data_IF_098259417421
#
_entry.id   IF_098259417421
#
_cell.length_a   1.000
_cell.length_b   1.000
_cell.length_c   1.000
_cell.angle_alpha   90.00
_cell.angle_beta   90.00
_cell.angle_gamma   90.00
#
_symmetry.space_group_name_H-M   'P 1'
#
loop_
_entity.id
_entity.type
_entity.pdbx_description
1 polymer ?
#
# COMPACT_ATOMS: atom_id res chain seq x y z
N UNK A 1 12.81 -23.34 -10.98
CA UNK A 1 12.27 -23.45 -9.45
C UNK A 1 12.11 -22.53 -8.47
N UNK A 2 12.66 -21.13 -8.34
CA UNK A 2 12.51 -20.05 -7.64
C UNK A 2 11.42 -19.40 -7.99
N UNK A 3 10.79 -19.24 -9.41
CA UNK A 3 9.61 -18.81 -10.09
C UNK A 3 8.13 -19.11 -9.19
N UNK A 4 8.17 -20.40 -9.20
CA UNK A 4 6.56 -21.12 -8.62
C UNK A 4 6.86 -21.04 -7.32
N UNK A 5 7.74 -20.71 -6.73
CA UNK A 5 8.04 -20.76 -4.85
C UNK A 5 7.47 -19.38 -4.73
N UNK A 6 8.04 -18.79 -5.69
CA UNK A 6 7.52 -16.81 -5.44
C UNK A 6 6.29 -16.73 -5.49
N UNK A 7 5.69 -17.58 -6.61
CA UNK A 7 4.71 -17.20 -7.04
C UNK A 7 3.49 -17.67 -5.97
N UNK A 8 3.74 -19.01 -5.32
CA UNK A 8 3.06 -19.43 -4.44
C UNK A 8 2.74 -18.20 -3.14
N UNK A 9 4.14 -17.53 -2.45
CA UNK A 9 4.36 -17.01 -1.53
C UNK A 9 3.16 -15.97 -2.07
N UNK A 10 3.18 -15.19 -2.88
CA UNK A 10 2.63 -13.97 -3.19
C UNK A 10 1.06 -14.21 -3.38
N UNK A 11 0.68 -15.60 -4.00
CA UNK A 11 -0.78 -16.05 -4.10
C UNK A 11 -1.24 -15.55 -1.89
N UNK A 12 -0.82 -16.53 -1.79
CA UNK A 12 -0.59 -16.81 -0.04
C UNK A 12 -1.00 -15.24 0.53
N UNK A 13 -0.18 -14.35 0.61
CA UNK A 13 0.23 -12.77 0.82
C UNK A 13 -0.93 -12.61 0.50
N UNK A 14 -1.37 -12.23 -1.00
CA UNK A 14 -2.94 -11.92 -1.47
C UNK A 14 -4.03 -12.37 -0.49
N UNK A 15 -4.14 -13.75 -0.66
CA UNK A 15 -5.49 -14.23 -0.26
C UNK A 15 -5.82 -13.36 1.53
N UNK A 16 -4.23 -13.24 2.40
CA UNK A 16 -4.63 -12.70 3.92
C UNK A 16 -4.80 -11.77 3.62
N UNK A 17 -4.59 -10.82 2.48
CA UNK A 17 -4.70 -9.39 3.13
C UNK A 17 -6.00 -9.09 2.10
N UNK A 18 -6.61 -9.98 1.12
CA UNK A 18 -8.16 -9.85 0.97
C UNK A 18 -8.92 -10.23 1.73
N UNK A 19 -8.61 -11.21 3.06
CA UNK A 19 -9.37 -11.68 3.92
C UNK A 19 -9.65 -9.95 5.18
N UNK A 20 -8.34 -9.40 4.64
CA UNK A 20 -8.38 -7.81 5.81
C UNK A 20 -9.31 -7.01 4.85
N UNK A 21 -9.87 -7.35 3.71
CA UNK A 21 -10.20 -5.77 3.08
C UNK A 21 -8.86 -5.55 2.07
N UNK A 22 -8.00 -5.71 1.82
CA UNK A 22 -7.25 -5.04 1.40
C UNK A 22 -6.82 -5.64 0.20
N UNK A 23 -6.17 -5.31 -1.24
CA UNK A 23 -5.71 -5.77 -2.18
C UNK A 23 -4.46 -5.78 -2.14
N UNK A 24 -3.25 -6.29 -2.93
CA UNK A 24 -1.97 -5.92 -2.85
C UNK A 24 -1.48 -4.72 -3.07
N UNK A 25 -2.02 -4.34 -4.49
CA UNK A 25 -1.91 -2.64 -4.56
C UNK A 25 -2.29 -1.65 -3.60
N UNK A 26 -3.42 -1.96 -3.07
CA UNK A 26 -3.95 -0.68 -1.80
C UNK A 26 -2.97 -1.22 -0.74
N UNK A 27 -2.29 -2.44 0.00
CA UNK A 27 -1.49 -2.42 0.85
C UNK A 27 -0.16 -1.48 0.35
N UNK A 28 0.27 -2.05 -0.87
CA UNK A 28 1.51 -1.39 -1.15
C UNK A 28 1.49 0.22 -1.00
N UNK A 29 0.58 0.51 -1.64
CA UNK A 29 0.44 2.53 -1.34
C UNK A 29 0.11 2.30 -0.27
N UNK A 30 -0.46 2.27 0.45
CA UNK A 30 -0.87 2.34 1.87
C UNK A 30 1.50 2.36 2.46
N UNK A 31 1.95 1.53 2.30
CA UNK A 31 3.04 1.45 2.77
C UNK A 31 4.02 2.52 2.12
N UNK A 32 3.63 2.66 1.05
CA UNK A 32 4.55 3.74 0.33
C UNK A 32 4.22 4.86 1.21
N UNK A 33 2.79 5.47 1.41
CA UNK A 33 2.37 6.23 2.24
C UNK A 33 3.02 6.98 3.66
N UNK A 34 2.92 5.43 4.36
CA UNK A 34 3.75 5.33 5.55
C UNK A 34 4.91 5.52 5.45
N UNK A 35 6.19 5.18 4.30
CA UNK A 35 7.39 5.66 4.30
C UNK A 35 7.58 6.88 3.73
N UNK A 36 6.54 7.98 3.66
CA UNK A 36 6.50 9.07 3.63
C UNK A 36 6.69 9.95 1.67
N UNK A 37 6.53 8.46 1.04
CA UNK A 37 5.61 9.00 -0.21
C UNK A 37 4.73 9.19 -0.58
N UNK A 38 4.60 10.98 -1.15
CA UNK A 38 3.48 11.48 -0.80
C UNK A 38 2.78 12.38 -2.16
N UNK A 39 3.80 12.47 -3.30
CA UNK A 39 3.45 13.12 -4.49
C UNK A 39 2.83 11.51 -5.18
N UNK A 40 1.65 11.95 -5.99
CA UNK A 40 0.74 10.56 -6.95
C UNK A 40 2.05 10.40 -7.79
N UNK A 41 2.60 11.28 -8.47
CA UNK A 41 3.51 10.69 -9.72
C UNK A 41 4.25 9.71 -9.04
N UNK A 42 5.27 10.21 -8.12
CA UNK A 42 5.83 9.05 -7.51
C UNK A 42 5.18 7.58 -6.98
N UNK A 43 4.23 7.53 -6.66
CA UNK A 43 3.46 6.64 -6.71
C UNK A 43 2.97 6.27 -7.33
N UNK A 44 3.06 6.54 -8.36
CA UNK A 44 3.05 6.05 -9.77
C UNK A 44 3.76 5.22 -10.67
N UNK A 45 4.74 5.78 -10.35
CA UNK A 45 6.10 4.96 -10.81
C UNK A 45 6.52 3.91 -9.68
N UNK A 46 6.87 3.74 -8.97
CA UNK A 46 6.88 2.93 -7.55
C UNK A 46 5.84 1.79 -7.73
N UNK A 47 4.61 2.43 -7.73
CA UNK A 47 3.61 0.82 -8.33
C UNK A 47 3.56 0.16 -9.44
N UNK A 48 3.99 1.14 -10.48
CA UNK A 48 4.22 0.34 -12.05
C UNK A 48 2.87 0.90 -12.64
N UNK A 49 2.13 2.04 -12.31
CA UNK A 49 1.07 1.88 -13.02
C UNK A 49 0.81 2.88 -13.34
N UNK A 50 -0.41 3.23 -14.10
CA UNK A 50 -0.83 4.55 -14.86
C UNK A 50 -1.60 5.67 -13.47
N UNK A 51 -1.17 6.93 -13.50
CA UNK A 51 -1.58 7.76 -12.49
C UNK A 51 -3.10 7.59 -12.81
N UNK A 52 -3.75 8.04 -14.03
CA UNK A 52 -5.27 7.28 -13.12
C UNK A 52 -5.44 6.49 -12.40
N UNK A 53 -4.37 5.40 -12.49
CA UNK A 53 -4.74 4.20 -11.56
C UNK A 53 -4.63 4.55 -10.18
N UNK A 54 -3.64 5.65 -9.98
CA UNK A 54 -3.24 5.62 -8.88
C UNK A 54 -4.43 6.76 -7.90
N UNK A 55 -5.22 7.93 -8.90
CA UNK A 55 -6.34 7.90 -8.35
C UNK A 55 -7.37 7.53 -7.94
N UNK A 56 -8.06 6.43 -8.89
CA UNK A 56 -8.41 5.60 -8.58
C UNK A 56 -8.27 4.50 -6.97
N UNK A 57 -7.18 4.16 -6.73
CA UNK A 57 -6.75 3.57 -5.64
C UNK A 57 -6.80 4.80 -4.40
N UNK A 58 -6.41 6.17 -4.60
CA UNK A 58 -6.34 6.71 -3.73
C UNK A 58 -7.84 6.86 -3.58
N UNK A 59 -8.63 7.79 -4.47
CA UNK A 59 -10.10 7.78 -3.89
C UNK A 59 -10.99 6.43 -3.67
N UNK A 60 -10.38 5.58 -3.38
CA UNK A 60 -11.22 4.24 -2.79
C UNK A 60 -10.55 4.20 -1.34
N UNK A 61 -9.50 4.62 -0.97
CA UNK A 61 -8.99 4.78 0.57
C UNK A 61 -9.33 5.85 0.98
N UNK A 62 -9.40 6.48 0.46
CA UNK A 62 -10.35 8.12 0.89
C UNK A 62 -11.97 7.62 1.37
N UNK A 63 -12.70 7.36 0.62
CA UNK A 63 -13.34 6.34 0.79
C UNK A 63 -13.92 5.80 1.94
N UNK A 64 -12.76 4.69 1.90
CA UNK A 64 -12.46 3.75 3.56
C UNK A 64 -11.99 4.51 4.19
N UNK A 65 -12.08 5.40 4.24
CA UNK A 65 -11.04 6.63 5.14
C UNK A 65 -10.13 5.96 5.72
N UNK A 66 -8.87 5.43 5.22
CA UNK A 66 -7.74 5.08 5.00
C UNK A 66 -7.02 6.37 5.03
N UNK A 67 -6.86 7.05 3.73
CA UNK A 67 -6.07 8.43 3.25
C UNK A 67 -6.88 9.68 3.13
N UNK A 68 -6.58 10.85 3.44
CA UNK A 68 -7.29 12.01 3.51
C UNK A 68 -6.18 13.07 2.70
N UNK A 69 -6.54 13.85 2.12
CA UNK A 69 -5.91 15.27 1.33
C UNK A 69 -6.23 16.19 1.80
N UNK A 70 -5.11 16.90 2.32
CA UNK A 70 -5.15 18.14 2.80
C UNK A 70 -4.46 19.17 1.99
N UNK A 71 -4.59 20.56 1.91
CA UNK A 71 -3.56 21.56 1.11
C UNK A 71 -2.13 21.46 2.04
N UNK A 72 -1.28 21.66 1.25
CA UNK A 72 0.37 21.55 2.20
C UNK A 72 -0.07 22.64 3.15
N UNK A 73 0.19 22.57 4.28
CA UNK A 73 0.25 23.61 5.01
C UNK A 73 1.71 24.64 4.69
N UNK A 74 2.45 23.98 3.97
CA UNK A 74 3.67 25.26 3.45
C UNK A 74 3.37 25.60 1.96
N UNK A 75 2.65 25.27 1.35
CA UNK A 75 1.98 25.78 -0.33
C UNK A 75 0.58 25.27 -0.50
N UNK A 76 -0.20 26.18 -0.30
CA UNK A 76 -1.65 25.57 -0.59
C UNK A 76 -2.27 25.44 -1.69
N UNK A 77 -1.37 25.44 -2.78
CA UNK A 77 -1.50 24.93 -4.03
C UNK A 77 -1.26 23.68 -4.53
N UNK A 78 -0.99 22.55 -3.43
CA UNK A 78 -0.61 21.91 -3.45
C UNK A 78 -1.68 21.05 -2.64
N UNK A 79 -1.90 19.48 -3.07
CA UNK A 79 -2.65 18.83 -2.10
C UNK A 79 -1.33 17.95 -1.37
N UNK A 80 -1.75 17.29 -0.25
CA UNK A 80 -0.84 16.57 0.08
C UNK A 80 -1.49 15.41 0.90
N UNK A 81 -1.16 14.20 0.73
CA UNK A 81 -1.83 12.98 1.30
C UNK A 81 -1.66 12.40 2.34
N UNK A 82 -2.34 12.33 3.69
CA UNK A 82 -1.93 11.99 4.69
C UNK A 82 -2.56 10.54 5.17
N UNK A 83 -1.94 9.49 5.92
CA UNK A 83 -2.69 7.97 6.53
C UNK A 83 -3.63 8.72 8.00
N UNK A 84 -4.80 8.46 7.24
CA UNK A 84 -5.28 8.22 8.75
C UNK A 84 -5.20 7.36 9.63
N UNK A 85 -5.36 7.63 11.53
CA UNK A 85 -4.93 6.59 12.24
C UNK A 85 -5.31 5.00 11.41
N UNK A 86 -6.64 4.97 11.25
CA UNK A 86 -6.91 3.59 11.01
C UNK A 86 -6.15 2.90 8.91
N UNK A 87 -5.76 4.59 8.87
CA UNK A 87 -4.39 4.05 7.65
C UNK A 87 -3.36 3.60 7.79
N UNK A 88 -3.33 4.21 9.05
CA UNK A 88 -1.87 3.65 9.41
C UNK A 88 -1.99 2.14 10.27
N UNK A 89 -3.09 2.11 10.70
CA UNK A 89 -3.27 0.76 11.26
C UNK A 89 -3.68 -0.71 10.47
N UNK A 90 -4.04 -0.05 9.37
CA UNK A 90 -4.29 -0.86 7.97
C UNK A 90 -2.94 -1.43 7.39
N UNK A 91 -2.04 -0.30 7.32
CA UNK A 91 -0.44 -0.30 6.79
C UNK A 91 -0.18 -1.29 7.26
N UNK A 92 0.10 -1.15 8.51
CA UNK A 92 0.98 -1.71 9.66
C UNK A 92 0.45 -3.36 9.51
N UNK A 93 -0.70 -3.32 9.72
CA UNK A 93 -1.47 -4.40 9.58
C UNK A 93 -0.58 -5.64 8.15
N UNK A 94 -0.77 -4.63 7.18
CA UNK A 94 -0.39 -5.33 5.67
C UNK A 94 1.03 -5.90 5.77
N UNK A 95 1.86 -4.82 6.49
CA UNK A 95 3.23 -5.02 6.34
C UNK A 95 3.04 -6.16 7.29
N UNK A 96 2.68 -6.67 8.31
CA UNK A 96 3.25 -7.73 9.19
C UNK A 96 2.61 -8.84 8.71
N UNK A 97 1.43 -9.15 7.67
CA UNK A 97 1.42 -10.45 6.74
C UNK A 97 1.94 -10.74 6.15
N UNK A 98 2.39 -9.68 5.40
CA UNK A 98 3.68 -9.64 4.25
C UNK A 98 4.70 -10.67 4.69
N UNK A 99 5.08 -9.29 5.48
CA UNK A 99 6.46 -10.06 6.50
C UNK A 99 6.55 -11.74 7.23
N UNK A 100 5.09 -11.80 7.68
CA UNK A 100 4.81 -13.01 8.00
C UNK A 100 4.59 -14.24 7.21
N UNK A 101 4.51 -13.84 5.76
CA UNK A 101 4.39 -14.77 4.76
C UNK A 101 6.15 -14.99 3.97
N UNK A 102 6.41 -13.87 4.20
CA UNK A 102 8.12 -13.93 2.96
C UNK A 102 8.63 -13.71 4.20
N UNK A 103 8.91 -13.48 5.44
CA UNK A 103 9.44 -13.45 6.50
C UNK A 103 10.20 -14.46 6.54
N UNK A 104 9.42 -15.77 6.95
CA UNK A 104 9.43 -17.10 7.94
C UNK A 104 9.93 -17.69 6.51
N UNK A 105 9.83 -17.42 5.82
CA UNK A 105 10.27 -18.23 4.47
C UNK A 105 11.76 -18.28 3.88
N UNK A 106 12.33 -17.34 3.90
CA UNK A 106 13.48 -16.40 3.46
C UNK A 106 14.26 -16.56 5.35
N UNK A 107 13.96 -16.93 6.56
CA UNK A 107 14.75 -17.72 7.62
C UNK A 107 15.08 -18.77 7.49
N UNK A 108 14.35 -19.78 6.91
CA UNK A 108 14.53 -20.75 6.71
C UNK A 108 15.76 -21.30 5.75
N UNK A 109 15.99 -20.17 4.60
CA UNK A 109 17.14 -20.36 3.65
C UNK A 109 18.26 -19.99 4.80
#
# INVERSE_FOLDING_TARGET
>A
MGYALTHALYTEAKELLVKEGLSPRKAHLLGLLAKGVDLPSQLAELLGVPPSQVSHLLAALEEEGLVERSPDPQDRRKVKLFLTPKGREAAARAEALWLAVFGRRLARL
#
